data_IF_074997424984
#
_entry.id   IF_074997424984
#
_cell.length_a   1.000
_cell.length_b   1.000
_cell.length_c   1.000
_cell.angle_alpha   90.00
_cell.angle_beta   90.00
_cell.angle_gamma   90.00
#
_symmetry.space_group_name_H-M   'P 1'
#
loop_
_entity.id
_entity.type
_entity.pdbx_description
1 polymer ?
#
# COMPACT_ATOMS: atom_id res chain seq x y z
N UNK A 1 -23.34 13.02 7.47
CA UNK A 1 -23.16 12.11 5.78
C UNK A 1 -22.19 11.03 6.73
N UNK A 2 -22.34 9.98 7.29
CA UNK A 2 -21.87 9.04 8.42
C UNK A 2 -22.76 7.90 7.28
N UNK A 3 -21.75 6.85 6.34
CA UNK A 3 -22.00 5.64 6.39
C UNK A 3 -20.85 5.44 6.75
N UNK A 4 -21.40 3.78 7.57
CA UNK A 4 -20.29 2.66 8.04
C UNK A 4 -20.66 1.92 6.94
N UNK A 5 -19.20 0.90 6.46
CA UNK A 5 -19.04 -0.27 5.86
C UNK A 5 -17.83 -0.28 5.35
N UNK A 6 -17.47 -1.10 4.65
CA UNK A 6 -15.94 -1.52 4.15
C UNK A 6 -15.39 -0.93 2.48
N UNK A 7 -14.76 -0.21 3.36
CA UNK A 7 -13.57 0.79 1.82
C UNK A 7 -12.61 -0.25 1.55
N UNK A 8 -12.44 -0.35 0.15
CA UNK A 8 -10.94 -1.13 -0.36
C UNK A 8 -10.48 -0.04 -1.07
N UNK A 9 -9.17 0.21 -0.66
CA UNK A 9 -8.56 1.16 -0.49
C UNK A 9 -7.14 0.63 -1.68
N UNK A 10 -6.70 1.68 -2.60
CA UNK A 10 -5.95 1.28 -3.56
C UNK A 10 -4.64 2.07 -3.40
N UNK A 11 -3.63 1.35 -2.91
CA UNK A 11 -2.29 2.34 -2.44
C UNK A 11 -1.44 1.78 -4.07
N UNK A 12 -0.76 2.97 -4.51
CA UNK A 12 -0.18 2.69 -5.48
C UNK A 12 1.24 3.02 -5.30
N UNK A 13 2.60 2.54 -5.68
CA UNK A 13 4.04 2.62 -5.81
C UNK A 13 4.71 2.70 -7.11
N UNK A 14 5.57 4.05 -6.87
CA UNK A 14 6.46 3.85 -8.01
C UNK A 14 7.73 4.41 -7.60
N UNK A 15 8.35 3.89 -8.75
CA UNK A 15 10.42 4.07 -8.82
C UNK A 15 10.56 4.16 -10.07
N UNK A 16 10.70 5.83 -10.60
CA UNK A 16 11.02 6.19 -11.86
C UNK A 16 9.98 5.66 -13.32
N UNK A 17 10.54 4.79 -13.53
CA UNK A 17 9.49 4.58 -14.80
C UNK A 17 8.77 2.74 -13.95
N UNK A 18 9.08 2.53 -12.94
CA UNK A 18 8.41 1.13 -12.58
C UNK A 18 7.19 1.14 -11.41
N UNK A 19 6.22 0.69 -11.43
CA UNK A 19 4.84 0.68 -11.08
C UNK A 19 4.23 -0.30 -10.05
N UNK A 20 2.94 -0.33 -9.44
CA UNK A 20 2.75 -1.14 -8.48
C UNK A 20 1.99 -1.08 -7.77
N UNK A 21 0.64 -1.68 -7.80
CA UNK A 21 -0.27 -1.25 -6.07
C UNK A 21 -0.07 -2.64 -5.40
N UNK A 22 -1.01 -2.05 -4.13
CA UNK A 22 -1.73 -3.27 -3.39
C UNK A 22 -2.86 -2.72 -3.06
N UNK A 23 -4.57 -3.83 -2.96
CA UNK A 23 -5.51 -3.19 -2.11
C UNK A 23 -5.85 -3.75 -0.63
N UNK A 24 -6.19 -3.10 0.34
CA UNK A 24 -6.70 -3.47 1.68
C UNK A 24 -7.90 -3.05 2.02
N UNK A 25 -8.73 -3.89 2.86
CA UNK A 25 -10.13 -3.38 3.02
C UNK A 25 -10.27 -2.40 4.84
N UNK A 26 -10.16 -1.27 4.42
CA UNK A 26 -10.37 -0.31 5.67
C UNK A 26 -11.98 -0.58 6.18
N UNK A 27 -12.35 -0.88 7.39
CA UNK A 27 -13.74 -0.32 8.02
C UNK A 27 -13.83 0.44 8.60
N UNK A 28 -15.03 1.00 8.96
CA UNK A 28 -15.47 2.42 9.35
C UNK A 28 -16.46 3.68 8.15
N UNK A 29 -16.39 4.93 8.70
CA UNK A 29 -16.55 5.85 7.93
C UNK A 29 -15.51 6.50 7.71
N UNK A 30 -14.84 5.73 6.49
CA UNK A 30 -13.79 6.56 5.49
C UNK A 30 -14.17 7.11 4.82
N UNK A 31 -14.19 8.35 4.39
CA UNK A 31 -14.31 9.41 3.24
C UNK A 31 -13.00 9.89 2.77
N UNK A 32 -13.40 10.73 1.34
CA UNK A 32 -12.43 10.67 0.45
C UNK A 32 -10.65 11.76 1.20
N UNK A 33 -10.99 12.21 2.25
CA UNK A 33 -10.00 13.07 3.05
C UNK A 33 -9.32 12.49 3.78
N UNK A 34 -9.95 10.99 4.43
CA UNK A 34 -9.91 10.41 5.36
C UNK A 34 -8.36 9.54 5.00
N UNK A 35 -8.64 8.93 3.00
CA UNK A 35 -7.54 8.46 2.95
C UNK A 35 -6.63 9.00 2.29
N UNK A 36 -6.02 10.19 2.86
CA UNK A 36 -5.31 11.34 2.67
C UNK A 36 -4.28 10.80 4.14
N UNK A 37 -4.70 10.91 4.84
CA UNK A 37 -3.92 10.16 6.32
C UNK A 37 -3.95 9.09 6.05
N UNK A 38 -3.70 8.02 4.94
CA UNK A 38 -3.05 6.32 4.96
C UNK A 38 -1.53 7.25 4.73
N UNK A 39 -0.75 6.35 5.48
CA UNK A 39 0.51 6.31 5.53
C UNK A 39 1.19 4.38 5.64
N UNK A 40 2.78 4.79 6.10
CA UNK A 40 3.36 3.57 6.05
C UNK A 40 3.13 2.65 7.05
N UNK A 41 2.20 2.80 8.13
CA UNK A 41 1.87 2.18 9.33
C UNK A 41 0.50 2.06 9.15
N UNK A 42 -0.08 2.49 8.41
CA UNK A 42 -1.61 1.74 7.53
C UNK A 42 -1.17 0.75 6.72
N UNK A 43 0.10 0.21 6.26
CA UNK A 43 0.52 -0.75 5.66
C UNK A 43 1.39 -1.91 6.74
N UNK A 44 1.83 -1.65 7.47
CA UNK A 44 2.05 -2.37 8.69
C UNK A 44 1.64 -3.87 9.18
N UNK A 45 2.14 -5.07 8.58
CA UNK A 45 1.06 -6.19 8.95
C UNK A 45 -0.29 -6.20 8.14
N UNK A 46 -0.21 -5.40 7.38
CA UNK A 46 -1.68 -5.28 6.32
C UNK A 46 -1.80 -6.72 5.43
N UNK A 47 -3.01 -7.04 5.80
CA UNK A 47 -3.82 -7.89 5.21
C UNK A 47 -3.94 -7.75 3.68
N UNK A 48 -3.47 -7.68 2.71
CA UNK A 48 -3.67 -7.40 1.44
C UNK A 48 -4.63 -8.04 0.57
N UNK A 49 -5.56 -7.67 0.08
CA UNK A 49 -6.46 -7.82 -0.90
C UNK A 49 -6.01 -8.60 -2.20
N UNK A 50 -5.01 -7.33 -2.64
CA UNK A 50 -4.91 -7.82 -4.26
C UNK A 50 -2.99 -7.14 -3.95
N UNK A 51 -2.35 -7.89 -4.02
CA UNK A 51 -1.16 -7.75 -3.75
C UNK A 51 0.15 -8.47 -4.94
N UNK A 52 -0.18 -7.96 -6.48
CA UNK A 52 0.28 -8.44 -7.30
C UNK A 52 1.83 -7.67 -7.34
N UNK A 53 2.74 -7.06 -6.58
CA UNK A 53 3.74 -6.61 -6.75
C UNK A 53 4.74 -7.96 -5.39
N UNK A 54 3.85 -8.17 -4.91
CA UNK A 54 4.04 -9.29 -3.79
C UNK A 54 5.41 -8.48 -2.71
N UNK A 55 4.21 -7.88 -2.04
CA UNK A 55 4.75 -6.11 -1.16
C UNK A 55 4.79 -7.35 0.28
N UNK A 56 5.83 -7.10 1.37
CA UNK A 56 6.04 -7.84 1.75
C UNK A 56 7.23 -7.32 3.05
N UNK A 57 6.72 -7.51 4.12
CA UNK A 57 8.56 -7.33 5.26
C UNK A 57 8.85 -8.07 5.52
N UNK A 58 10.28 -8.05 5.26
CA UNK A 58 11.72 -8.71 5.62
C UNK A 58 11.80 -8.68 6.71
N UNK A 59 11.86 -8.23 7.79
CA UNK A 59 12.19 -8.44 8.73
C UNK A 59 13.50 -6.91 9.45
N UNK A 60 13.16 -7.02 10.86
CA UNK A 60 14.73 -6.36 11.27
C UNK A 60 15.58 -6.98 10.86
N UNK A 61 17.07 -6.30 10.59
CA UNK A 61 18.78 -6.19 10.42
C UNK A 61 19.35 -6.28 11.69
N UNK A 62 20.12 -6.61 11.90
CA UNK A 62 21.77 -6.46 12.89
C UNK A 62 21.14 -5.23 13.32
N UNK A 63 21.06 -3.92 12.85
CA UNK A 63 21.38 -2.40 13.48
C UNK A 63 19.60 -2.30 14.23
N UNK A 64 18.81 -2.69 13.66
CA UNK A 64 17.37 -2.58 14.04
C UNK A 64 16.38 -2.44 13.13
N UNK A 65 16.57 -1.87 11.67
CA UNK A 65 16.38 -1.53 10.74
C UNK A 65 15.43 -2.36 10.18
N UNK A 66 13.83 -2.00 10.37
CA UNK A 66 13.41 -3.00 9.74
C UNK A 66 13.36 -2.90 8.08
N UNK A 67 13.04 -3.38 7.30
CA UNK A 67 13.14 -3.84 5.90
C UNK A 67 11.97 -4.32 5.31
N UNK A 68 11.88 -4.03 3.94
CA UNK A 68 10.45 -4.68 3.02
C UNK A 68 11.06 -4.64 1.80
N UNK A 69 10.28 -5.21 0.96
CA UNK A 69 10.59 -6.02 -0.30
C UNK A 69 9.26 -5.39 -1.36
N UNK A 70 9.37 -5.20 -2.39
CA UNK A 70 8.18 -5.05 -3.50
C UNK A 70 9.25 -5.26 -4.80
N UNK A 71 7.72 -6.23 -5.76
CA UNK A 71 8.81 -6.25 -6.99
C UNK A 71 7.49 -5.06 -8.30
N UNK A 72 7.73 -4.25 -8.64
CA UNK A 72 7.47 -3.02 -9.37
C UNK A 72 7.73 -3.62 -11.17
N UNK A 73 6.66 -3.01 -11.67
CA UNK A 73 6.61 -3.59 -12.94
C UNK A 73 6.58 -2.12 -14.07
N UNK A 74 7.58 -2.30 -15.23
CA UNK A 74 7.38 -1.01 -16.31
C UNK A 74 6.29 -1.58 -17.01
N UNK A 75 5.52 -0.42 -18.36
CA UNK A 75 4.95 -1.06 -19.51
C UNK A 75 5.48 -1.85 -20.15
N UNK A 76 6.91 -2.46 -20.53
CA UNK A 76 7.55 -3.38 -21.14
C UNK A 76 7.54 -4.61 -20.52
N UNK A 77 6.60 -4.70 -19.23
CA UNK A 77 6.68 -6.04 -18.08
C UNK A 77 7.74 -6.41 -17.59
N UNK A 78 9.35 -5.19 -17.37
CA UNK A 78 10.19 -6.00 -17.34
C UNK A 78 10.36 -5.52 -15.54
N UNK A 79 10.68 -6.30 -15.03
CA UNK A 79 10.83 -5.83 -12.87
C UNK A 79 11.76 -5.14 -12.67
N UNK A 80 11.51 -4.35 -11.57
CA UNK A 80 12.53 -4.22 -10.87
C UNK A 80 12.00 -4.32 -8.76
N UNK A 81 13.28 -5.37 -8.49
CA UNK A 81 12.72 -5.40 -7.28
C UNK A 81 13.41 -3.98 -6.01
N UNK A 82 12.73 -4.09 -5.70
CA UNK A 82 12.90 -2.53 -4.58
C UNK A 82 12.98 -3.70 -3.33
N UNK A 83 14.15 -3.70 -2.34
CA UNK A 83 14.81 -3.85 -1.25
C UNK A 83 14.99 -2.25 -0.24
N UNK A 84 14.31 -1.88 0.69
CA UNK A 84 14.85 -0.91 1.38
C UNK A 84 14.46 -0.35 2.92
N UNK A 85 14.84 0.33 3.54
CA UNK A 85 14.28 0.45 4.90
C UNK A 85 12.45 0.99 5.13
N UNK A 86 12.02 0.38 6.08
CA UNK A 86 10.38 0.38 6.32
C UNK A 86 10.52 2.31 6.71
N UNK A 87 11.55 3.26 6.61
CA UNK A 87 11.23 4.31 6.84
C UNK A 87 11.11 5.05 5.44
N UNK A 88 11.72 4.25 4.51
CA UNK A 88 11.70 4.72 3.15
C UNK A 88 10.36 4.82 2.05
N UNK A 89 9.59 3.79 2.88
CA UNK A 89 8.49 3.17 2.23
C UNK A 89 7.60 4.27 1.75
N UNK A 90 7.26 5.40 2.18
CA UNK A 90 6.16 6.53 1.99
C UNK A 90 6.94 7.35 0.80
N UNK A 91 8.43 7.79 0.13
CA UNK A 91 8.70 8.16 -0.78
C UNK A 91 8.44 7.25 -2.06
N UNK A 92 8.00 6.00 -1.87
CA UNK A 92 7.54 5.19 -2.86
C UNK A 92 6.13 5.26 -3.23
N UNK A 93 5.04 5.82 -2.29
CA UNK A 93 3.53 6.34 -2.46
C UNK A 93 3.08 7.29 -3.28
N UNK A 94 2.58 6.89 -4.30
CA UNK A 94 2.57 8.06 -5.28
C UNK A 94 0.96 8.29 -5.77
N UNK A 95 0.00 7.36 -4.96
CA UNK A 95 -1.88 7.32 -4.89
C UNK A 95 -2.03 6.60 -4.13
N UNK A 96 -2.97 7.21 -3.25
CA UNK A 96 -4.10 6.77 -2.80
C UNK A 96 -5.19 6.79 -3.04
N UNK A 97 -6.40 5.78 -3.12
CA UNK A 97 -7.60 6.02 -3.85
C UNK A 97 -8.73 4.93 -3.02
N UNK A 98 -9.99 5.21 -2.90
CA UNK A 98 -10.96 4.78 -2.36
C UNK A 98 -11.57 3.93 -3.65
N UNK A 99 -11.63 2.87 -4.43
CA UNK A 99 -11.84 1.92 -5.27
C UNK A 99 -13.55 1.26 -5.22
N UNK A 100 -13.83 1.04 -4.25
CA UNK A 100 -14.77 0.24 -3.86
C UNK A 100 -15.26 0.59 -2.28
N UNK A 101 -16.71 0.84 -2.41
CA UNK A 101 -17.38 0.70 -0.81
C UNK A 101 -18.55 -0.43 -0.66
N UNK A 102 -18.61 -1.11 0.36
CA UNK A 102 -19.69 -1.70 0.40
C UNK A 102 -20.56 -1.23 2.13
N UNK A 103 -21.87 -1.11 2.10
CA UNK A 103 -22.09 -0.64 2.94
C UNK A 103 -22.58 -1.75 4.28
N UNK A 104 -22.40 -1.80 5.45
CA UNK A 104 -22.42 -2.83 6.40
C UNK A 104 -24.15 -2.62 7.22
N UNK A 105 -24.70 -3.80 6.73
CA UNK A 105 -26.39 -3.74 6.73
C UNK A 105 -26.27 -4.48 8.37
#
# INVERSE_FOLDING_TARGET
>A
NIRWGLHTIKVSFQRGVYKGFVTFVKSGNCKGLDVLGIDEEDLYDMKFKENPINFRLLGEDDNGDEWFAMTLKNDKKDELLVEDVWEELSEYIVRIEIIDFEEEK
#
